data_IF_481301275659
#
_entry.id   IF_481301275659
#
_cell.length_a   1.000
_cell.length_b   1.000
_cell.length_c   1.000
_cell.angle_alpha   90.00
_cell.angle_beta   90.00
_cell.angle_gamma   90.00
#
_symmetry.space_group_name_H-M   'P 1'
#
loop_
_entity.id
_entity.type
_entity.pdbx_description
1 polymer ?
#
# COMPACT_ATOMS: atom_id res chain seq x y z
N UNK A 1 -16.67 -26.78 8.98
CA UNK A 1 -16.18 -25.48 10.29
C UNK A 1 -15.09 -24.71 9.75
N UNK A 2 -16.07 -23.12 9.06
CA UNK A 2 -15.48 -21.93 8.48
C UNK A 2 -14.91 -20.95 9.99
N UNK A 3 -13.49 -21.06 9.85
CA UNK A 3 -12.87 -20.08 11.01
C UNK A 3 -13.55 -18.38 11.20
N UNK A 4 -13.83 -18.08 12.27
CA UNK A 4 -14.42 -17.21 12.25
C UNK A 4 -13.95 -15.66 12.78
N UNK A 5 -13.18 -14.83 11.78
CA UNK A 5 -12.52 -14.00 11.83
C UNK A 5 -11.24 -14.43 10.61
N UNK A 6 -11.26 -13.85 9.61
CA UNK A 6 -9.82 -13.30 9.03
C UNK A 6 -10.52 -12.18 9.09
N UNK A 7 -10.57 -11.17 9.83
CA UNK A 7 -10.40 -9.59 9.53
C UNK A 7 -9.54 -9.71 8.59
N UNK A 8 -10.52 -9.14 7.69
CA UNK A 8 -9.39 -8.65 6.37
C UNK A 8 -8.84 -7.71 6.57
N UNK A 9 -7.69 -7.87 6.52
CA UNK A 9 -6.47 -6.59 7.31
C UNK A 9 -6.57 -5.52 6.11
N UNK A 10 -6.24 -4.35 6.64
CA UNK A 10 -6.21 -3.22 5.68
C UNK A 10 -5.25 -3.54 4.25
N UNK A 11 -4.29 -4.23 4.48
CA UNK A 11 -3.16 -4.60 3.60
C UNK A 11 -3.93 -5.31 2.74
N UNK A 12 -4.34 -7.12 3.03
CA UNK A 12 -5.44 -7.72 2.36
C UNK A 12 -6.75 -7.30 1.43
N UNK A 13 -6.70 -6.07 1.93
CA UNK A 13 -8.00 -5.15 1.16
C UNK A 13 -7.20 -4.44 0.37
N UNK A 14 -6.14 -3.25 0.13
CA UNK A 14 -5.42 -3.11 -0.22
C UNK A 14 -4.93 -4.06 -1.55
N UNK A 15 -4.11 -5.02 -1.49
CA UNK A 15 -3.64 -5.63 -2.14
C UNK A 15 -4.37 -6.56 -3.50
N UNK A 16 -5.68 -6.56 -2.65
CA UNK A 16 -7.18 -7.08 -3.28
C UNK A 16 -6.85 -6.39 -4.52
N UNK A 17 -7.61 -4.97 -3.87
CA UNK A 17 -8.02 -3.49 -4.33
C UNK A 17 -6.92 -3.31 -5.61
N UNK A 18 -5.57 -3.51 -5.42
CA UNK A 18 -4.94 -3.03 -6.28
C UNK A 18 -4.27 -4.23 -7.07
N UNK A 19 -4.66 -5.57 -7.24
CA UNK A 19 -4.41 -6.68 -7.95
C UNK A 19 -6.12 -7.03 -9.36
N UNK A 20 -6.88 -6.00 -9.12
CA UNK A 20 -8.12 -6.41 -9.52
C UNK A 20 -8.10 -6.07 -11.07
N UNK A 21 -7.67 -4.92 -11.38
CA UNK A 21 -6.82 -4.71 -12.97
C UNK A 21 -5.98 -5.95 -13.12
N UNK A 22 -4.91 -6.46 -12.83
CA UNK A 22 -3.95 -7.73 -13.28
C UNK A 22 -4.30 -8.94 -13.64
N UNK A 23 -5.09 -9.09 -12.90
CA UNK A 23 -5.26 -10.05 -12.21
C UNK A 23 -5.33 -10.55 -10.99
N UNK A 24 -5.78 -11.47 -10.22
CA UNK A 24 -5.82 -11.72 -8.36
C UNK A 24 -4.27 -12.26 -7.77
N UNK A 25 -3.90 -12.10 -6.97
CA UNK A 25 -2.40 -12.48 -6.29
C UNK A 25 -1.82 -11.63 -6.99
N UNK A 26 -1.74 -10.82 -7.68
CA UNK A 26 -0.79 -9.96 -8.46
C UNK A 26 -0.15 -9.68 -7.35
N UNK A 27 -0.55 -8.45 -5.93
CA UNK A 27 -0.07 -8.42 -5.01
C UNK A 27 -0.74 -8.93 -4.17
N UNK A 28 0.31 -9.28 -3.16
CA UNK A 28 0.17 -9.87 -1.86
C UNK A 28 0.15 -9.09 -0.57
N UNK A 29 -0.49 -9.10 0.46
CA UNK A 29 -0.47 -8.46 1.49
C UNK A 29 1.02 -7.81 2.23
N UNK A 30 1.65 -9.29 1.99
CA UNK A 30 3.40 -9.32 2.48
C UNK A 30 3.61 -7.96 1.44
N UNK A 31 3.40 -8.15 0.29
CA UNK A 31 4.42 -6.48 -0.27
C UNK A 31 3.67 -5.51 -0.43
N UNK A 32 2.59 -5.66 0.02
CA UNK A 32 1.62 -3.84 1.15
C UNK A 32 2.87 -3.93 2.13
N UNK A 33 2.78 -4.37 3.34
CA UNK A 33 3.48 -4.33 4.36
C UNK A 33 4.79 -3.81 4.08
N UNK A 34 5.66 -4.62 3.24
CA UNK A 34 6.71 -4.48 3.36
C UNK A 34 7.36 -3.35 2.38
N UNK A 35 6.53 -2.77 1.56
CA UNK A 35 6.55 -1.33 1.09
C UNK A 35 6.24 -0.25 2.18
N UNK A 36 5.74 -0.70 3.24
CA UNK A 36 4.84 0.48 3.98
C UNK A 36 6.24 0.20 5.32
N UNK A 37 6.50 -1.06 5.86
CA UNK A 37 7.57 -1.13 6.71
C UNK A 37 9.36 -0.27 6.26
N UNK A 38 9.57 -0.57 4.90
CA UNK A 38 10.72 -0.02 4.20
C UNK A 38 10.92 1.39 3.70
N UNK A 39 9.04 1.68 3.88
CA UNK A 39 9.28 2.95 3.28
C UNK A 39 9.87 3.26 2.07
N UNK A 40 9.76 2.07 0.93
CA UNK A 40 9.95 2.21 -0.81
C UNK A 40 9.78 1.06 -0.95
N UNK A 41 10.06 0.63 -2.45
CA UNK A 41 9.22 0.08 -3.64
C UNK A 41 10.44 -1.28 -3.71
N UNK A 42 12.07 -0.91 -3.13
CA UNK A 42 12.83 -1.46 -3.09
C UNK A 42 13.10 -2.94 -3.26
N UNK A 43 13.41 -3.83 -3.71
CA UNK A 43 13.34 -5.15 -3.40
C UNK A 43 11.67 -5.96 -3.41
N UNK A 44 10.63 -4.77 -4.13
CA UNK A 44 9.76 -6.14 -4.47
C UNK A 44 9.95 -5.83 -6.28
N UNK A 45 9.59 -7.29 -6.63
CA UNK A 45 9.44 -7.24 -8.24
C UNK A 45 8.05 -6.95 -9.07
N UNK A 46 8.16 -6.77 -10.14
CA UNK A 46 7.43 -6.69 -10.92
C UNK A 46 6.41 -8.21 -11.21
N UNK A 47 4.85 -7.95 -11.47
CA UNK A 47 4.36 -6.88 -11.68
C UNK A 47 3.73 -6.12 -10.45
N UNK A 48 3.99 -6.84 -9.01
CA UNK A 48 3.67 -6.33 -7.40
C UNK A 48 4.01 -4.96 -7.47
N UNK A 49 5.51 -4.74 -7.95
CA UNK A 49 5.88 -3.51 -7.88
C UNK A 49 5.17 -1.94 -8.61
N UNK A 50 4.73 -3.03 -9.63
CA UNK A 50 3.84 -1.57 -10.72
C UNK A 50 2.63 -1.22 -9.95
N UNK A 51 2.28 -2.46 -9.70
CA UNK A 51 0.34 -1.77 -9.17
C UNK A 51 0.94 -1.01 -7.25
N UNK A 52 1.77 -1.13 -7.00
CA UNK A 52 2.09 -0.38 -5.25
C UNK A 52 2.45 1.04 -5.91
N UNK A 53 2.72 1.05 -7.18
CA UNK A 53 3.32 2.48 -7.60
C UNK A 53 2.42 3.33 -7.18
N UNK A 54 0.66 3.00 -7.68
CA UNK A 54 -0.34 3.88 -7.50
C UNK A 54 -1.12 3.95 -6.33
N UNK A 55 -0.85 3.11 -5.19
CA UNK A 55 -0.84 3.13 -3.79
C UNK A 55 -1.32 4.51 -3.53
N UNK A 56 -1.05 5.70 -3.17
CA UNK A 56 -1.67 6.55 -2.59
C UNK A 56 -2.82 7.03 -3.52
N UNK A 57 -2.91 6.76 -5.13
CA UNK A 57 -3.93 7.22 -5.44
C UNK A 57 -5.43 6.37 -5.82
N UNK A 58 -4.98 5.51 -5.68
CA UNK A 58 -5.96 4.43 -5.31
C UNK A 58 -6.80 4.18 -3.81
N UNK A 59 -6.59 3.97 -2.79
CA UNK A 59 -6.17 4.11 -2.22
C UNK A 59 -6.41 5.42 -1.14
N UNK A 60 -7.61 5.67 0.06
CA UNK A 60 -7.89 6.49 0.86
C UNK A 60 -6.66 6.35 1.93
N UNK A 61 -6.51 7.89 2.44
CA UNK A 61 -4.93 7.74 3.22
C UNK A 61 -5.85 7.13 4.90
N UNK A 62 -7.19 7.03 4.82
CA UNK A 62 -7.08 6.00 6.27
C UNK A 62 -7.61 4.59 6.24
N UNK A 63 -7.35 4.34 4.55
CA UNK A 63 -7.26 3.07 4.68
C UNK A 63 -5.37 2.30 5.11
N UNK A 64 -4.74 3.38 3.86
CA UNK A 64 -2.85 3.33 4.29
C UNK A 64 -2.45 3.50 5.59
N UNK A 65 -2.95 4.20 6.60
CA UNK A 65 -3.06 4.86 7.83
C UNK A 65 -3.22 3.68 8.71
N UNK A 66 -4.54 2.87 8.32
CA UNK A 66 -4.65 1.66 9.06
C UNK A 66 -3.72 0.27 8.97
N UNK A 67 -3.19 0.10 7.44
CA UNK A 67 -2.15 -0.79 6.98
C UNK A 67 -1.26 -0.48 8.00
N UNK A 68 -0.48 0.47 8.29
CA UNK A 68 0.43 1.06 8.70
C UNK A 68 0.76 0.88 9.87
N UNK A 69 -0.33 1.03 10.49
CA UNK A 69 -0.49 1.11 12.38
C UNK A 69 -0.66 -0.56 12.15
N UNK A 70 -1.04 -1.80 11.13
CA UNK A 70 -1.63 -3.13 11.40
C UNK A 70 -0.35 -3.76 11.40
N UNK A 71 0.66 -3.21 10.07
CA UNK A 71 2.16 -3.73 9.76
C UNK A 71 3.20 -3.00 11.03
N UNK A 72 2.83 -2.40 12.32
CA UNK A 72 3.72 -2.02 13.27
C UNK A 72 4.72 -0.83 12.38
N UNK A 73 4.09 0.07 11.16
CA UNK A 73 5.25 1.24 10.37
C UNK A 73 5.03 1.94 10.94
N UNK A 74 5.55 2.99 10.34
CA UNK A 74 4.89 4.72 10.83
C UNK A 74 5.16 5.56 9.89
N UNK A 75 3.96 6.40 9.88
CA UNK A 75 4.22 7.13 8.66
C UNK A 75 5.25 8.34 8.34
N UNK A 76 6.48 8.47 8.57
CA UNK A 76 7.24 8.75 8.35
C UNK A 76 7.69 7.93 7.21
N UNK A 77 7.79 6.40 7.36
CA UNK A 77 8.11 5.46 6.51
C UNK A 77 6.83 5.34 4.99
N UNK A 78 5.66 5.18 5.44
CA UNK A 78 4.61 6.20 4.68
C UNK A 78 5.07 7.03 3.64
N UNK A 79 5.58 8.45 4.38
CA UNK A 79 5.76 9.25 3.60
C UNK A 79 6.86 9.23 2.77
N UNK A 80 7.94 8.28 3.11
CA UNK A 80 9.29 7.86 2.37
C UNK A 80 8.65 7.50 1.65
N UNK A 81 7.82 5.95 1.33
CA UNK A 81 7.45 5.42 0.35
C UNK A 81 6.52 6.50 -1.00
N UNK A 82 5.84 7.65 -0.23
CA UNK A 82 5.29 8.18 -0.94
C UNK A 82 6.08 8.96 -2.20
N UNK A 83 7.10 9.31 -1.41
CA UNK A 83 8.24 10.34 -2.05
C UNK A 83 9.19 9.63 -2.84
N UNK A 84 9.26 8.60 -2.79
CA UNK A 84 9.96 7.80 -3.65
C UNK A 84 8.98 7.27 -5.16
N UNK A 85 7.60 7.30 -4.59
CA UNK A 85 6.71 7.33 -5.48
C UNK A 85 6.11 8.38 -6.90
N UNK A 86 6.40 9.47 -6.15
CA UNK A 86 6.16 10.90 -6.64
C UNK A 86 7.40 11.14 -7.73
N UNK A 87 8.53 10.46 -7.43
CA UNK A 87 9.95 10.27 -8.57
C UNK A 87 9.71 9.83 -9.14
N UNK A 88 9.66 8.51 -9.41
CA UNK A 88 8.70 7.66 -10.64
C UNK A 88 7.54 8.72 -11.25
N UNK A 89 7.45 9.12 -12.62
CA UNK A 89 6.08 9.77 -12.92
C UNK A 89 4.93 9.22 -12.95
N UNK A 90 4.47 9.09 -11.85
CA UNK A 90 3.45 8.54 -11.24
C UNK A 90 2.95 10.00 -10.58
N UNK A 91 1.48 10.29 -10.67
CA UNK A 91 0.87 11.81 -10.59
C UNK A 91 0.92 11.79 -8.97
N UNK A 92 0.97 12.80 -7.90
CA UNK A 92 0.58 13.07 -6.61
C UNK A 92 -0.90 12.59 -6.37
N UNK A 93 -0.68 12.56 -5.11
CA UNK A 93 -2.36 12.20 -4.47
C UNK A 93 -2.71 13.36 -3.78
N UNK A 94 -3.70 14.25 -4.09
CA UNK A 94 -3.64 15.67 -3.18
C UNK A 94 -4.69 14.87 -2.00
N UNK A 95 -5.11 14.11 -1.63
CA UNK A 95 -5.92 13.68 -0.46
C UNK A 95 -4.99 13.07 0.61
N UNK A 96 -3.92 12.29 -0.15
CA UNK A 96 -2.67 12.17 0.64
C UNK A 96 -2.07 13.52 1.08
N UNK A 97 -1.85 14.37 0.27
CA UNK A 97 -0.96 15.29 0.93
C UNK A 97 -1.32 16.13 1.98
N UNK A 98 -3.10 16.07 2.05
CA UNK A 98 -3.95 16.89 3.01
C UNK A 98 -3.70 16.23 4.48
N UNK A 99 -2.76 15.02 4.46
CA UNK A 99 -2.31 14.57 5.82
C UNK A 99 -1.57 14.91 6.35
N UNK A 100 -2.09 15.91 7.32
CA UNK A 100 -0.96 16.70 8.19
C UNK A 100 -0.62 15.91 9.46
N UNK A 101 0.30 15.55 9.49
CA UNK A 101 0.87 15.23 10.83
C UNK A 101 2.42 15.78 10.98
#
# INVERSE_FOLDING_TARGET
MVDKATMDSAGTMIAFHLSVPYGLDIVKEQDVYKALKQGSLEGIDSPAKDALASLFNENSPASILKAVYECGSSVELARKLYREIIEIPFPRSPEWEKVNF
#
